data_IF_136888311239
#
_entry.id   IF_136888311239
#
_cell.length_a   1.000
_cell.length_b   1.000
_cell.length_c   1.000
_cell.angle_alpha   90.00
_cell.angle_beta   90.00
_cell.angle_gamma   90.00
#
_symmetry.space_group_name_H-M   'P 1'
#
loop_
_entity.id
_entity.type
_entity.pdbx_description
1 polymer ?
#
# COMPACT_ATOMS: atom_id res chain seq x y z
N UNK A 1 -3.49 -7.52 16.49
CA UNK A 1 -3.13 -8.95 16.47
C UNK A 1 -2.68 -9.34 14.41
N UNK A 2 -3.72 -9.06 13.95
CA UNK A 2 -3.97 -9.28 12.25
C UNK A 2 -2.47 -8.31 11.76
N UNK A 3 -2.80 -6.99 12.05
CA UNK A 3 -1.62 -6.34 11.55
C UNK A 3 0.00 -6.54 11.54
N UNK A 4 -0.02 -7.26 12.76
CA UNK A 4 1.23 -8.12 13.62
C UNK A 4 1.83 -8.83 12.06
N UNK A 5 0.53 -9.47 12.39
CA UNK A 5 0.89 -11.31 11.31
C UNK A 5 0.99 -10.93 9.86
N UNK A 6 0.45 -9.80 9.09
CA UNK A 6 0.55 -9.49 8.08
C UNK A 6 1.77 -8.37 7.84
N UNK A 7 2.45 -7.91 9.04
CA UNK A 7 3.91 -7.08 9.25
C UNK A 7 4.78 -8.55 9.27
N UNK A 8 4.38 -9.59 10.16
CA UNK A 8 5.53 -11.00 9.93
C UNK A 8 5.61 -11.68 8.62
N UNK A 9 4.29 -12.13 7.73
CA UNK A 9 4.40 -12.48 6.57
C UNK A 9 4.45 -11.97 5.20
N UNK A 10 4.25 -10.33 5.33
CA UNK A 10 5.63 -9.92 4.52
C UNK A 10 6.79 -9.84 4.66
N UNK A 11 7.51 -10.36 5.63
CA UNK A 11 8.90 -10.36 5.80
C UNK A 11 9.35 -8.81 6.50
N UNK A 12 8.59 -7.85 6.94
CA UNK A 12 8.20 -6.53 6.90
C UNK A 12 8.80 -6.21 8.37
N UNK A 13 8.64 -7.21 8.97
CA UNK A 13 9.48 -7.00 10.59
C UNK A 13 10.02 -8.18 11.24
N UNK A 14 11.49 -7.74 11.55
CA UNK A 14 11.77 -8.86 11.87
C UNK A 14 11.06 -9.82 13.47
N UNK A 15 11.57 -11.37 13.54
CA UNK A 15 10.54 -11.64 14.27
C UNK A 15 11.07 -11.52 15.39
N UNK A 16 12.16 -10.83 15.83
CA UNK A 16 13.03 -10.35 17.35
C UNK A 16 12.02 -9.38 17.57
N UNK A 17 11.32 -9.59 18.83
CA UNK A 17 10.00 -8.35 19.27
C UNK A 17 10.89 -6.57 19.06
N UNK A 18 12.10 -6.60 19.96
CA UNK A 18 13.28 -5.86 20.55
C UNK A 18 13.42 -4.70 19.27
N UNK A 19 13.42 -5.51 18.48
CA UNK A 19 14.09 -4.55 17.47
C UNK A 19 13.07 -4.17 16.64
N UNK A 20 11.83 -4.64 16.63
CA UNK A 20 10.58 -4.48 15.75
C UNK A 20 10.55 -2.71 15.61
N UNK A 21 10.65 -1.88 16.77
CA UNK A 21 10.36 -0.28 16.48
C UNK A 21 11.57 0.19 15.89
N UNK A 22 12.46 -0.35 16.52
CA UNK A 22 14.07 0.79 15.78
C UNK A 22 13.57 0.60 14.24
N UNK A 23 13.24 -0.92 13.94
CA UNK A 23 13.10 -1.06 12.39
C UNK A 23 12.18 -0.32 11.54
N UNK A 24 11.06 -0.31 12.16
CA UNK A 24 9.58 0.30 11.60
C UNK A 24 10.17 1.98 11.51
N UNK A 25 10.71 2.27 13.01
CA UNK A 25 10.99 4.01 12.94
C UNK A 25 11.91 4.19 11.41
N UNK A 26 13.04 3.78 11.34
CA UNK A 26 13.82 3.70 9.85
C UNK A 26 13.22 3.68 8.68
N UNK A 27 12.59 2.67 8.73
CA UNK A 27 11.41 2.25 7.36
C UNK A 27 10.83 3.39 6.95
N UNK A 28 10.01 4.15 7.98
CA UNK A 28 9.40 5.26 8.04
C UNK A 28 10.00 6.57 7.50
N UNK A 29 11.35 6.82 8.25
CA UNK A 29 12.44 7.65 7.90
C UNK A 29 12.54 7.75 6.51
N UNK A 30 13.24 6.37 6.44
CA UNK A 30 13.29 5.80 4.79
C UNK A 30 12.35 6.36 3.87
N UNK A 31 10.80 6.07 3.70
CA UNK A 31 9.95 6.13 3.48
C UNK A 31 9.73 8.02 2.75
N UNK A 32 9.98 8.45 3.50
CA UNK A 32 9.41 10.04 4.17
C UNK A 32 10.40 10.79 3.34
N UNK A 33 11.72 10.05 3.14
CA UNK A 33 12.95 11.11 2.53
C UNK A 33 12.73 10.24 1.07
N UNK A 34 11.58 8.90 0.88
CA UNK A 34 11.97 8.97 -0.96
C UNK A 34 10.46 9.73 -1.46
N UNK A 35 9.83 10.07 -0.62
CA UNK A 35 8.92 10.85 -1.06
C UNK A 35 9.42 12.41 -1.21
N UNK A 36 10.23 13.12 -0.55
CA UNK A 36 10.77 14.16 -0.75
C UNK A 36 11.82 14.12 -1.96
N UNK A 37 12.60 12.66 -2.23
CA UNK A 37 13.29 12.93 -3.22
C UNK A 37 12.81 12.58 -4.37
N UNK A 38 11.77 11.73 -4.82
CA UNK A 38 11.31 11.29 -5.90
C UNK A 38 9.70 12.17 -6.31
N UNK A 39 8.77 11.95 -5.03
CA UNK A 39 6.99 12.11 -5.52
C UNK A 39 7.40 14.12 -5.10
N UNK A 40 7.76 14.88 -4.36
CA UNK A 40 7.85 16.00 -4.44
C UNK A 40 8.78 17.02 -5.30
N UNK A 41 9.45 16.16 -5.76
CA UNK A 41 10.03 16.69 -7.38
C UNK A 41 9.08 16.76 -8.70
N UNK A 42 9.31 17.81 -9.64
CA UNK A 42 8.57 17.61 -10.47
C UNK A 42 8.45 16.43 -11.53
N UNK A 43 7.17 15.99 -11.72
CA UNK A 43 6.52 14.80 -12.24
C UNK A 43 5.91 15.17 -13.37
N UNK A 44 6.79 14.52 -14.75
CA UNK A 44 5.51 14.57 -16.00
C UNK A 44 5.96 13.70 -16.89
N UNK A 45 6.16 12.53 -16.19
CA UNK A 45 6.24 11.02 -16.33
C UNK A 45 4.82 10.49 -16.83
N UNK A 46 4.85 9.39 -18.13
CA UNK A 46 3.95 8.80 -18.37
C UNK A 46 3.52 7.97 -16.77
N UNK A 47 4.33 7.82 -16.47
CA UNK A 47 4.25 6.70 -14.92
C UNK A 47 3.01 6.86 -14.09
N UNK A 48 3.22 8.59 -13.85
CA UNK A 48 3.04 9.07 -12.91
C UNK A 48 1.51 9.85 -13.20
N UNK A 49 1.31 10.13 -14.63
CA UNK A 49 -0.23 10.26 -15.22
C UNK A 49 -0.95 9.17 -15.66
N UNK A 50 -0.47 8.25 -15.81
CA UNK A 50 -1.49 6.97 -15.68
C UNK A 50 -2.02 6.40 -14.10
N UNK A 51 -1.06 6.62 -13.30
CA UNK A 51 -1.17 6.53 -11.60
C UNK A 51 -2.62 7.73 -11.21
N UNK A 52 -2.75 9.03 -11.97
CA UNK A 52 -3.04 9.77 -11.50
C UNK A 52 -4.41 9.51 -12.15
N UNK A 53 -4.53 8.90 -12.69
CA UNK A 53 -6.00 8.48 -13.96
C UNK A 53 -6.45 7.51 -13.56
N UNK A 54 -6.05 6.14 -12.83
CA UNK A 54 -6.15 5.05 -12.52
C UNK A 54 -7.00 5.05 -10.69
N UNK A 55 -6.14 6.35 -10.01
CA UNK A 55 -6.61 6.30 -8.49
C UNK A 55 -7.61 6.44 -8.17
N UNK A 56 -8.75 7.83 -9.12
CA UNK A 56 -9.80 7.82 -8.83
C UNK A 56 -10.85 6.89 -9.32
N UNK A 57 -10.57 6.45 -10.19
CA UNK A 57 -11.24 5.03 -10.60
C UNK A 57 -11.24 3.81 -9.96
N UNK A 58 -10.53 3.44 -8.79
CA UNK A 58 -10.54 2.57 -7.78
C UNK A 58 -11.20 2.34 -6.97
N UNK A 59 -12.06 1.40 -6.60
CA UNK A 59 -12.87 1.01 -5.83
C UNK A 59 -13.93 2.22 -5.68
N UNK A 60 -14.82 2.41 -6.33
CA UNK A 60 -15.70 3.88 -6.75
C UNK A 60 -16.99 3.73 -5.29
N UNK A 61 -17.29 2.75 -5.22
CA UNK A 61 -18.69 2.46 -4.23
C UNK A 61 -17.74 2.83 -2.79
N UNK A 62 -16.60 2.37 -2.45
CA UNK A 62 -16.40 2.62 -0.86
C UNK A 62 -15.52 4.40 -0.82
N UNK A 63 -16.49 5.26 -0.24
CA UNK A 63 -16.27 6.39 -0.01
C UNK A 63 -14.71 6.29 0.31
N UNK A 64 -14.40 6.37 1.02
CA UNK A 64 -12.71 6.34 1.77
C UNK A 64 -11.74 6.27 0.38
N UNK A 65 -12.20 5.72 -0.47
CA UNK A 65 -10.97 5.72 -1.92
C UNK A 65 -11.38 7.31 -2.72
N UNK A 66 -12.20 7.67 -2.50
CA UNK A 66 -12.78 8.63 -3.38
C UNK A 66 -12.10 10.30 -2.57
N UNK A 67 -11.49 10.15 -1.08
CA UNK A 67 -11.15 10.79 -0.28
C UNK A 67 -9.75 11.44 -1.37
N UNK A 68 -9.52 13.09 -1.10
CA UNK A 68 -8.35 13.31 -2.03
C UNK A 68 -7.46 12.95 -1.04
N UNK A 69 -7.48 13.31 0.42
CA UNK A 69 -5.95 12.73 1.20
C UNK A 69 -5.68 11.33 0.48
N UNK A 70 -6.72 10.70 0.79
CA UNK A 70 -6.05 9.04 0.44
C UNK A 70 -5.65 8.66 -1.20
N UNK A 71 -6.22 9.30 -2.15
CA UNK A 71 -5.93 9.38 -3.50
C UNK A 71 -4.02 9.78 -3.25
N UNK A 72 -4.05 11.03 -2.73
CA UNK A 72 -2.68 11.18 -2.62
C UNK A 72 -1.50 10.06 -2.10
N UNK A 73 -1.91 9.65 -1.09
CA UNK A 73 -1.09 8.78 -0.47
C UNK A 73 -1.02 7.43 -0.99
N UNK A 74 -2.42 7.12 -2.07
CA UNK A 74 -2.12 5.81 -3.10
C UNK A 74 -1.00 6.37 -4.30
N UNK A 75 -1.46 7.57 -4.58
CA UNK A 75 -0.42 8.09 -6.00
C UNK A 75 1.11 7.50 -5.53
N UNK A 76 0.96 8.38 -3.96
CA UNK A 76 2.63 8.43 -4.00
C UNK A 76 3.58 6.85 -3.14
N UNK A 77 2.21 5.83 -2.86
CA UNK A 77 3.18 4.84 -2.59
C UNK A 77 3.23 4.35 -4.11
N UNK A 78 2.21 3.88 -4.96
CA UNK A 78 2.61 3.49 -6.20
C UNK A 78 3.72 3.97 -7.05
N UNK A 79 3.79 5.80 -7.10
CA UNK A 79 4.73 6.18 -8.05
C UNK A 79 6.03 5.58 -7.65
N UNK A 80 6.60 5.67 -6.14
CA UNK A 80 7.83 5.88 -5.40
C UNK A 80 8.13 4.08 -5.64
N UNK A 81 7.14 3.27 -5.84
CA UNK A 81 7.20 2.13 -6.46
C UNK A 81 7.34 1.77 -7.74
N UNK A 82 6.90 2.33 -8.27
CA UNK A 82 6.85 2.39 -10.21
C UNK A 82 8.65 2.44 -10.57
N UNK A 83 8.88 3.53 -10.09
CA UNK A 83 10.22 4.47 -10.57
C UNK A 83 11.58 3.16 -10.41
N UNK A 84 11.33 2.64 -8.55
CA UNK A 84 12.25 2.21 -7.85
C UNK A 84 12.19 0.68 -8.86
N UNK A 85 11.53 -0.02 -9.23
CA UNK A 85 11.25 -0.76 -10.23
C UNK A 85 10.83 -0.79 -11.48
N UNK A 86 11.90 -0.54 -12.75
CA UNK A 86 11.80 -0.05 -13.77
C UNK A 86 11.85 -1.18 -14.52
N UNK A 87 12.03 -2.33 -14.43
CA UNK A 87 11.94 -3.49 -15.53
C UNK A 87 10.70 -3.68 -15.20
N UNK A 88 9.28 -3.32 -14.21
CA UNK A 88 7.78 -3.40 -14.42
C UNK A 88 7.52 -2.46 -14.08
N UNK A 89 7.92 -1.36 -13.69
CA UNK A 89 7.00 -0.14 -13.92
C UNK A 89 5.62 -0.34 -13.21
N UNK A 90 4.57 1.01 -13.48
CA UNK A 90 3.45 0.67 -12.93
C UNK A 90 2.42 0.24 -13.73
N UNK A 91 1.39 -1.10 -13.25
CA UNK A 91 0.73 -1.45 -14.18
C UNK A 91 -1.11 -1.75 -13.45
N UNK A 92 -1.79 -1.27 -14.08
CA UNK A 92 -3.27 -1.56 -13.90
C UNK A 92 -3.79 -2.20 -13.27
N UNK A 93 -4.08 -2.44 -11.85
CA UNK A 93 -4.53 -3.52 -10.86
C UNK A 93 -3.20 -3.58 -9.74
N UNK A 94 -2.21 -3.17 -10.08
CA UNK A 94 -1.18 -3.11 -8.63
C UNK A 94 -1.87 -1.86 -7.65
N UNK A 95 -2.80 -0.47 -8.34
CA UNK A 95 -3.10 -0.25 -7.31
C UNK A 95 -3.84 -0.47 -6.01
N UNK A 96 -4.86 -1.85 -6.59
CA UNK A 96 -6.03 -2.84 -6.08
C UNK A 96 -4.95 -3.40 -4.63
N UNK A 97 -4.02 -3.64 -4.57
CA UNK A 97 -2.69 -4.71 -4.14
C UNK A 97 -2.27 -3.53 -2.76
N UNK A 98 -2.84 -2.59 -2.96
CA UNK A 98 -2.68 -1.44 -1.91
C UNK A 98 -3.65 -1.24 -0.83
N UNK A 99 -4.63 -1.29 -0.80
CA UNK A 99 -5.91 -1.62 -0.29
C UNK A 99 -6.17 -2.55 0.94
N UNK A 100 -5.74 -3.82 0.83
CA UNK A 100 -5.23 -4.99 2.03
C UNK A 100 -4.77 -4.19 3.15
N UNK A 101 -3.13 -3.83 2.70
CA UNK A 101 -2.27 -3.15 3.44
C UNK A 101 -2.95 -2.05 4.31
N UNK A 102 -2.95 -0.81 3.96
CA UNK A 102 -3.61 0.49 4.00
C UNK A 102 -5.09 0.03 5.10
N UNK A 103 -5.96 -0.62 4.00
CA UNK A 103 -7.18 -1.20 5.61
C UNK A 103 -6.62 -1.34 7.04
N UNK A 104 -5.93 -2.10 6.77
CA UNK A 104 -5.29 -3.32 8.22
C UNK A 104 -4.63 -2.11 9.09
N UNK A 105 -3.76 -1.82 8.30
CA UNK A 105 -3.21 -0.11 9.11
C UNK A 105 -4.62 0.75 9.46
N UNK A 106 -5.22 0.95 8.68
CA UNK A 106 -6.27 2.27 8.83
C UNK A 106 -7.09 1.47 10.40
N UNK A 107 -7.14 0.34 10.01
CA UNK A 107 -7.65 -0.35 11.44
C UNK A 107 -7.20 -0.36 12.46
N UNK A 108 -6.53 -0.48 12.64
CA UNK A 108 -5.16 0.19 13.55
C UNK A 108 -5.20 1.33 14.76
N UNK A 109 -5.23 2.22 13.35
CA UNK A 109 -5.31 3.50 13.72
C UNK A 109 -6.38 3.81 14.37
N UNK A 110 -7.82 3.29 13.72
CA UNK A 110 -8.81 4.05 13.91
C UNK A 110 -10.00 2.62 14.72
N UNK A 111 -9.47 2.06 15.64
CA UNK A 111 -10.56 0.99 16.24
C UNK A 111 -12.21 0.91 16.56
N UNK A 112 -12.19 0.17 15.63
CA UNK A 112 -14.10 -0.14 16.08
C UNK A 112 -14.76 0.81 15.11
N UNK A 113 -14.08 1.37 14.41
CA UNK A 113 -14.60 2.68 13.38
C UNK A 113 -15.51 2.01 12.38
N UNK A 114 -16.14 1.87 11.32
CA UNK A 114 -16.60 1.81 10.14
C UNK A 114 -15.39 2.66 9.35
N UNK A 115 -14.98 1.91 8.21
CA UNK A 115 -13.40 2.14 7.81
C UNK A 115 -14.27 2.89 6.09
N UNK A 116 -15.14 2.20 5.91
CA UNK A 116 -15.86 2.89 4.26
C UNK A 116 -16.27 3.90 4.39
N UNK A 117 -16.45 4.75 4.80
CA UNK A 117 -16.37 5.93 5.00
C UNK A 117 -15.36 7.03 5.95
N UNK A 118 -15.23 6.30 6.56
CA UNK A 118 -13.94 6.60 7.64
C UNK A 118 -13.17 8.04 7.16
N UNK A 119 -13.43 9.58 7.80
CA UNK A 119 -12.37 10.60 6.71
C UNK A 119 -11.46 10.85 7.79
N UNK A 120 -10.02 10.39 6.58
CA UNK A 120 -9.01 10.17 6.92
C UNK A 120 -8.90 11.41 7.92
N UNK A 121 -8.77 12.78 7.53
CA UNK A 121 -8.30 13.52 8.01
C UNK A 121 -8.43 13.57 9.70
N UNK A 122 -9.46 12.85 10.28
CA UNK A 122 -9.38 12.70 11.51
C UNK A 122 -8.25 12.59 12.27
N UNK A 123 -7.28 11.88 11.17
CA UNK A 123 -6.39 11.09 11.52
C UNK A 123 -4.79 12.08 11.85
N UNK A 124 -4.01 12.08 12.73
CA UNK A 124 -3.12 12.91 12.74
C UNK A 124 -1.80 13.08 11.34
N UNK A 125 -1.34 14.14 10.93
CA UNK A 125 -0.59 13.85 10.09
C UNK A 125 0.64 12.65 10.64
N UNK A 126 1.25 12.35 11.89
CA UNK A 126 1.74 11.58 11.94
C UNK A 126 1.03 9.96 11.85
N UNK A 127 -0.09 9.77 12.17
CA UNK A 127 -0.80 8.30 11.73
C UNK A 127 -0.76 8.30 10.49
N UNK A 128 -1.28 9.33 9.61
CA UNK A 128 -1.21 9.04 8.46
C UNK A 128 0.24 8.66 7.43
N UNK A 129 0.82 9.54 7.95
CA UNK A 129 2.42 8.68 7.65
C UNK A 129 3.04 7.66 7.93
N UNK A 130 2.56 7.06 8.71
CA UNK A 130 2.37 6.04 9.32
C UNK A 130 2.15 4.93 8.77
N UNK A 131 1.01 5.00 8.29
CA UNK A 131 -0.21 4.36 7.33
C UNK A 131 0.57 4.12 6.44
N UNK A 132 0.94 5.20 5.36
CA UNK A 132 1.59 5.14 3.97
C UNK A 132 2.31 4.26 4.21
N UNK A 133 3.25 4.77 4.69
CA UNK A 133 4.62 4.07 4.90
C UNK A 133 4.92 2.49 5.06
N UNK A 134 4.40 2.06 6.07
CA UNK A 134 3.90 0.89 6.59
C UNK A 134 3.34 -0.04 5.32
N UNK A 135 2.50 0.81 4.21
CA UNK A 135 1.64 -0.13 3.29
C UNK A 135 2.64 0.27 2.24
N UNK A 136 3.08 1.25 1.89
CA UNK A 136 4.52 0.83 1.03
C UNK A 136 5.40 -0.24 0.95
N UNK A 137 6.13 -0.39 2.24
CA UNK A 137 7.00 -1.13 2.46
C UNK A 137 6.27 -2.80 2.76
N UNK A 138 5.33 -3.09 3.04
CA UNK A 138 4.08 -4.20 2.83
C UNK A 138 4.16 -4.71 1.19
N UNK A 139 3.65 -3.75 0.43
CA UNK A 139 3.18 -3.90 -0.78
C UNK A 139 4.60 -3.91 -1.64
N UNK A 140 5.36 -3.15 -1.27
CA UNK A 140 6.82 -3.28 -2.07
C UNK A 140 7.68 -4.87 -1.75
N UNK A 141 7.15 -5.69 -0.41
CA UNK A 141 7.77 -6.89 0.07
C UNK A 141 6.92 -8.37 -1.15
N UNK A 142 5.74 -7.52 -0.80
CA UNK A 142 4.38 -8.63 -1.47
C UNK A 142 5.14 -8.87 -3.37
N UNK A 143 5.18 -7.54 -3.92
CA UNK A 143 5.70 -7.39 -5.14
C UNK A 143 6.95 -8.40 -5.41
N UNK A 144 7.67 -7.78 -4.64
CA UNK A 144 8.94 -8.73 -4.51
C UNK A 144 9.17 -10.10 -4.76
N UNK A 145 8.07 -10.65 -3.58
CA UNK A 145 7.78 -12.00 -3.63
C UNK A 145 6.84 -12.39 -4.52
N UNK A 146 6.33 -11.66 -5.64
CA UNK A 146 5.83 -12.33 -6.93
C UNK A 146 6.19 -12.37 -8.01
N UNK A 147 7.27 -11.38 -7.71
CA UNK A 147 8.12 -11.14 -8.78
C UNK A 147 9.05 -12.49 -9.04
N UNK A 148 10.10 -12.63 -7.56
CA UNK A 148 10.82 -14.06 -7.39
C UNK A 148 10.14 -15.30 -7.65
N UNK A 149 8.85 -15.47 -7.23
CA UNK A 149 7.84 -16.72 -8.04
C UNK A 149 7.25 -16.57 -9.00
N UNK A 150 7.11 -15.43 -9.54
CA UNK A 150 6.73 -15.29 -11.42
C UNK A 150 7.95 -15.94 -12.20
N UNK A 151 9.41 -15.39 -12.30
CA UNK A 151 9.98 -15.84 -13.21
C UNK A 151 10.09 -17.81 -13.06
N UNK A 152 9.21 -18.38 -12.37
CA UNK A 152 8.94 -20.38 -12.47
C UNK A 152 7.54 -20.12 -12.73
N UNK A 153 7.30 -19.40 -12.77
CA UNK A 153 5.40 -19.93 -12.95
C UNK A 153 4.40 -18.86 -13.65
N UNK A 154 4.35 -19.05 -15.00
CA UNK A 154 3.53 -18.27 -16.26
C UNK A 154 2.19 -17.87 -15.57
N UNK A 155 1.76 -16.62 -16.17
CA UNK A 155 0.67 -15.60 -16.97
C UNK A 155 -0.73 -15.50 -15.96
N UNK A 156 -0.52 -14.17 -15.17
CA UNK A 156 -1.40 -12.97 -15.79
C UNK A 156 -3.01 -13.31 -15.67
N UNK A 157 -3.79 -13.90 -15.30
CA UNK A 157 -5.18 -14.60 -15.23
C UNK A 157 -5.68 -15.15 -13.78
N UNK A 158 -4.58 -15.71 -13.14
CA UNK A 158 -5.22 -16.08 -11.29
C UNK A 158 -5.30 -15.12 -10.44
N UNK A 159 -4.74 -13.75 -10.70
CA UNK A 159 -4.22 -12.91 -9.79
C UNK A 159 -5.80 -12.15 -9.41
N UNK A 160 -6.64 -12.02 -10.57
CA UNK A 160 -8.25 -11.66 -10.06
C UNK A 160 -8.80 -12.51 -9.15
N UNK A 161 -8.51 -13.94 -9.41
CA UNK A 161 -9.46 -14.77 -8.89
C UNK A 161 -9.30 -14.90 -7.14
N UNK A 162 -7.56 -14.84 -7.03
CA UNK A 162 -7.02 -15.08 -5.82
C UNK A 162 -6.91 -14.04 -4.71
N UNK A 163 -7.19 -12.84 -5.07
CA UNK A 163 -7.40 -11.53 -4.78
C UNK A 163 -8.80 -11.26 -4.17
N UNK A 164 -9.82 -11.80 -5.17
CA UNK A 164 -11.18 -11.53 -5.12
C UNK A 164 -11.47 -12.50 -3.96
N UNK A 165 -10.86 -13.94 -4.11
CA UNK A 165 -10.85 -14.80 -2.53
C UNK A 165 -10.94 -14.38 -0.92
N UNK A 166 -9.25 -13.74 -1.24
CA UNK A 166 -8.98 -13.26 0.17
C UNK A 166 -9.28 -11.99 0.77
N UNK A 167 -10.28 -11.03 -0.70
CA UNK A 167 -11.39 -10.17 -0.04
C UNK A 167 -12.79 -10.36 0.22
N UNK A 168 -13.68 -11.86 -0.06
CA UNK A 168 -14.64 -12.20 -0.08
C UNK A 168 -14.20 -12.93 1.59
N UNK A 169 -13.60 -13.54 1.83
CA UNK A 169 -13.22 -13.51 2.79
C UNK A 169 -12.72 -12.79 4.14
N UNK A 170 -12.58 -11.74 3.97
CA UNK A 170 -12.35 -10.66 4.58
C UNK A 170 -13.11 -9.93 5.24
N UNK A 171 -14.61 -9.50 3.95
CA UNK A 171 -15.37 -8.76 4.36
C UNK A 171 -16.67 -9.56 5.24
N UNK A 172 -16.57 -11.04 5.43
CA UNK A 172 -17.67 -11.78 6.07
C UNK A 172 -17.07 -12.05 7.76
N UNK A 173 -16.06 -11.21 8.42
CA UNK A 173 -15.78 -10.93 9.79
C UNK A 173 -15.16 -9.91 10.46
#
# INVERSE_FOLDING_TARGET
ARAITWRLLAGYLPPNAERRAETLERKRADYKHLVRQYYDAERDDDTYRQIHIDIPRMSPLVALFQQITVQVMFERILYIWAIRHPASGYVQGINDLVTPFFMVFLQEAAPGQELDNFPLDKLTEEQRDIIEADSFWCLSKFLDSIQDNYIFAQLGIQYKVRISFLLTNFISY
#
